data_IF_483126564173
#
_entry.id   IF_483126564173
#
_cell.length_a   1.000
_cell.length_b   1.000
_cell.length_c   1.000
_cell.angle_alpha   90.00
_cell.angle_beta   90.00
_cell.angle_gamma   90.00
#
_symmetry.space_group_name_H-M   'P 1'
#
loop_
_entity.id
_entity.type
_entity.pdbx_description
1 polymer ?
#
# COMPACT_ATOMS: atom_id res chain seq x y z
N UNK A 1 18.69 14.39 -2.17
CA UNK A 1 18.17 13.58 -3.07
C UNK A 1 18.05 12.36 -2.82
N UNK A 2 16.15 11.88 -3.12
CA UNK A 2 15.73 11.34 -2.30
C UNK A 2 14.56 10.96 -3.23
N UNK A 3 14.41 9.81 -4.23
CA UNK A 3 13.73 9.32 -5.06
C UNK A 3 12.46 8.82 -4.54
N UNK A 4 11.54 9.57 -5.06
CA UNK A 4 9.62 8.92 -4.77
C UNK A 4 9.27 8.23 -6.05
N UNK A 5 8.63 7.28 -5.60
CA UNK A 5 7.84 6.66 -6.67
C UNK A 5 6.65 6.05 -6.20
N UNK A 6 5.47 7.37 -6.29
CA UNK A 6 4.32 6.85 -6.74
C UNK A 6 3.82 6.04 -7.84
N UNK A 7 2.39 5.40 -7.48
CA UNK A 7 2.10 4.49 -8.45
C UNK A 7 0.07 4.26 -7.64
N UNK A 8 -0.38 4.07 -9.00
CA UNK A 8 -2.36 3.57 -8.69
C UNK A 8 -2.24 2.56 -9.42
N UNK A 9 -3.31 2.48 -9.87
CA UNK A 9 -4.04 1.11 -10.55
C UNK A 9 -5.41 1.30 -10.61
N UNK A 10 -5.80 0.95 -12.16
CA UNK A 10 -7.15 1.06 -12.19
C UNK A 10 -7.24 -0.94 -12.83
N UNK A 11 -8.67 -1.23 -12.37
CA UNK A 11 -8.92 -2.63 -11.80
C UNK A 11 -10.17 -3.21 -12.44
N UNK A 12 -10.25 -4.18 -13.03
CA UNK A 12 -11.45 -4.77 -13.91
C UNK A 12 -12.77 -4.73 -12.56
N UNK A 13 -12.49 -4.70 -11.68
CA UNK A 13 -13.47 -4.89 -10.06
C UNK A 13 -13.23 -4.95 -9.22
N UNK A 14 -13.20 -4.94 -7.73
CA UNK A 14 -12.87 -5.09 -6.23
C UNK A 14 -12.63 -6.30 -6.14
N UNK A 15 -11.98 -6.64 -5.16
CA UNK A 15 -11.63 -8.05 -4.26
C UNK A 15 -12.92 -8.90 -4.33
N UNK A 16 -13.34 -10.36 -4.47
CA UNK A 16 -14.64 -10.64 -3.55
C UNK A 16 -14.50 -10.71 -2.10
N UNK A 17 -15.61 -9.86 -2.06
CA UNK A 17 -15.95 -10.11 -0.18
C UNK A 17 -15.84 -11.05 0.51
N UNK A 18 -15.46 -11.82 1.47
CA UNK A 18 -15.37 -13.22 2.32
C UNK A 18 -15.46 -12.56 3.15
N UNK A 19 -15.87 -11.77 3.99
CA UNK A 19 -16.12 -11.58 5.54
C UNK A 19 -17.32 -10.10 5.35
N UNK A 20 -18.44 -10.19 6.09
CA UNK A 20 -19.08 -9.05 6.63
C UNK A 20 -19.31 -8.03 7.39
N UNK A 21 -17.33 -8.25 8.12
CA UNK A 21 -17.50 -7.40 8.58
C UNK A 21 -16.19 -6.34 8.03
N UNK A 22 -16.17 -5.43 7.55
CA UNK A 22 -15.15 -4.57 6.78
C UNK A 22 -13.89 -4.60 8.03
N UNK A 23 -14.12 -4.28 8.50
CA UNK A 23 -12.61 -4.98 9.72
C UNK A 23 -11.94 -6.27 9.32
N UNK A 24 -12.56 -6.77 9.17
CA UNK A 24 -12.17 -8.38 8.98
C UNK A 24 -11.97 -8.46 7.69
N UNK A 25 -12.82 -7.81 6.34
CA UNK A 25 -12.27 -8.11 5.59
C UNK A 25 -10.42 -7.35 5.08
N UNK A 26 -10.47 -5.78 5.56
CA UNK A 26 -9.46 -5.42 5.75
C UNK A 26 -7.82 -6.10 6.22
N UNK A 27 -8.25 -6.39 7.49
CA UNK A 27 -7.63 -7.59 8.30
C UNK A 27 -6.53 -8.41 7.46
N UNK A 28 -7.83 -9.12 6.71
CA UNK A 28 -7.77 -10.67 5.94
C UNK A 28 -6.49 -9.84 4.51
N UNK A 29 -7.32 -8.92 3.77
CA UNK A 29 -6.42 -8.55 2.70
C UNK A 29 -5.03 -7.76 3.05
N UNK A 30 -5.01 -7.59 4.29
CA UNK A 30 -3.86 -6.88 5.01
C UNK A 30 -2.70 -8.26 5.03
N UNK A 31 -3.19 -9.61 5.55
CA UNK A 31 -2.37 -10.50 5.51
C UNK A 31 -1.81 -10.57 4.64
N UNK A 32 -2.48 -10.61 3.04
CA UNK A 32 -1.36 -11.05 2.10
C UNK A 32 -0.30 -10.50 1.89
N UNK A 33 -0.12 -9.51 2.70
CA UNK A 33 1.21 -8.77 2.45
C UNK A 33 2.19 -9.37 3.01
N UNK A 34 1.97 -10.41 3.77
CA UNK A 34 2.23 -10.52 4.97
C UNK A 34 2.92 -12.38 5.05
N UNK A 35 1.76 -13.14 4.44
CA UNK A 35 2.16 -14.68 4.31
C UNK A 35 1.65 -15.01 3.05
N UNK A 36 2.45 -15.27 2.05
CA UNK A 36 2.62 -15.51 0.83
C UNK A 36 2.06 -16.74 0.27
N UNK A 37 1.75 -17.74 1.54
CA UNK A 37 1.12 -19.04 1.35
C UNK A 37 -0.51 -18.71 1.02
N UNK A 38 -1.38 -17.69 1.52
CA UNK A 38 -2.22 -17.04 1.45
C UNK A 38 -2.75 -17.15 0.37
N UNK A 39 -1.91 -16.63 -0.56
CA UNK A 39 -2.67 -16.26 -1.98
C UNK A 39 -3.07 -17.96 -2.92
N UNK A 40 -2.53 -18.96 -2.77
CA UNK A 40 -2.94 -20.21 -2.98
C UNK A 40 -4.69 -20.16 -3.23
N UNK A 41 -5.28 -19.32 -2.37
CA UNK A 41 -6.36 -19.61 -2.04
C UNK A 41 -7.14 -18.30 -3.06
N UNK A 42 -6.52 -17.51 -2.84
CA UNK A 42 -7.09 -16.24 -3.02
C UNK A 42 -6.98 -15.33 -4.61
N UNK A 43 -6.08 -15.78 -5.15
CA UNK A 43 -5.62 -14.97 -6.45
C UNK A 43 -6.25 -15.05 -7.31
N UNK A 44 -7.41 -16.25 -7.73
CA UNK A 44 -8.48 -16.22 -8.76
C UNK A 44 -9.61 -15.06 -8.13
N UNK A 45 -9.63 -14.87 -6.63
CA UNK A 45 -10.64 -13.25 -6.33
C UNK A 45 -10.14 -12.17 -5.91
N UNK A 46 -8.95 -12.30 -7.20
CA UNK A 46 -8.59 -10.65 -7.28
C UNK A 46 -8.88 -10.02 -8.93
N UNK A 47 -9.34 -8.89 -8.52
CA UNK A 47 -9.62 -8.65 -10.18
C UNK A 47 -8.13 -8.66 -11.07
N UNK A 48 -8.50 -8.12 -12.11
CA UNK A 48 -6.83 -7.56 -13.05
C UNK A 48 -6.60 -6.16 -13.04
N UNK A 49 -5.65 -6.10 -13.25
CA UNK A 49 -4.79 -4.29 -13.52
C UNK A 49 -5.51 -4.13 -15.27
N UNK A 50 -6.25 -3.45 -15.46
CA UNK A 50 -6.24 -2.77 -16.86
C UNK A 50 -5.67 -1.43 -16.51
N UNK A 51 -5.27 -0.34 -16.04
CA UNK A 51 -4.13 0.41 -15.84
C UNK A 51 -3.32 0.57 -15.38
N UNK A 52 -1.64 0.84 -15.75
CA UNK A 52 -0.81 0.62 -14.59
C UNK A 52 -0.52 2.46 -14.67
N UNK A 53 -0.17 3.49 -13.80
CA UNK A 53 0.75 4.60 -13.45
C UNK A 53 1.40 4.78 -12.61
N UNK A 54 2.78 5.17 -12.80
CA UNK A 54 3.35 5.70 -11.44
C UNK A 54 4.60 6.77 -12.50
N UNK A 55 4.72 7.34 -11.26
CA UNK A 55 5.69 8.32 -11.10
C UNK A 55 6.76 8.40 -10.34
N UNK A 56 8.13 8.55 -10.84
CA UNK A 56 9.91 8.68 -10.73
C UNK A 56 9.99 9.82 -10.42
N UNK A 57 9.38 10.42 -9.15
CA UNK A 57 10.24 11.99 -9.09
C UNK A 57 11.48 11.95 -8.20
N UNK A 58 12.25 12.78 -9.06
CA UNK A 58 13.54 13.07 -8.10
C UNK A 58 13.43 14.09 -7.55
N UNK A 59 13.54 14.31 -6.22
CA UNK A 59 13.15 15.76 -5.50
C UNK A 59 14.01 16.79 -5.71
N UNK A 60 15.74 16.00 -5.87
CA UNK A 60 16.63 17.46 -6.52
C UNK A 60 16.45 17.51 -7.60
N UNK A 61 15.89 16.80 -8.36
CA UNK A 61 16.28 16.85 -10.06
C UNK A 61 14.56 16.40 -10.79
N UNK A 62 13.21 18.02 -10.31
CA UNK A 62 12.15 17.17 -10.72
C UNK A 62 12.23 17.14 -12.39
N UNK A 63 13.21 18.47 -13.35
CA UNK A 63 13.00 17.78 -14.63
C UNK A 63 13.01 16.71 -15.17
N UNK A 64 13.91 15.45 -14.73
CA UNK A 64 14.11 14.11 -14.83
C UNK A 64 12.94 12.99 -14.34
N UNK A 65 11.83 13.65 -13.77
CA UNK A 65 10.90 13.14 -13.65
C UNK A 65 10.54 12.22 -14.73
N UNK A 66 10.39 10.61 -14.17
CA UNK A 66 9.34 9.36 -15.43
C UNK A 66 8.30 9.42 -14.94
N UNK A 67 7.67 9.92 -15.97
CA UNK A 67 6.28 9.33 -16.34
C UNK A 67 6.10 8.24 -16.70
N UNK A 68 4.87 7.28 -16.20
CA UNK A 68 4.98 5.70 -17.15
C UNK A 68 3.12 5.70 -16.64
N UNK A 69 2.50 5.39 -18.23
CA UNK A 69 1.15 5.37 -18.11
C UNK A 69 0.90 4.29 -19.26
N UNK A 70 -0.02 2.87 -18.92
CA UNK A 70 -0.17 2.30 -19.68
C UNK A 70 -1.59 1.54 -19.38
N UNK A 71 -2.50 1.67 -20.46
CA UNK A 71 -3.46 0.50 -20.41
C UNK A 71 -3.18 -0.50 -20.51
N UNK A 72 -3.42 -2.05 -19.91
CA UNK A 72 -3.09 -3.11 -19.97
C UNK A 72 -4.05 -3.96 -21.37
N UNK A 73 -3.39 -4.64 -22.17
CA UNK A 73 -3.96 -5.72 -23.23
C UNK A 73 -4.33 -6.63 -22.41
N UNK A 74 -5.65 -6.72 -21.75
CA UNK A 74 -6.49 -7.71 -21.74
C UNK A 74 -6.98 -8.74 -22.52
N UNK A 75 -6.73 -10.63 -22.48
CA UNK A 75 -7.62 -11.03 -23.06
C UNK A 75 -9.12 -10.93 -23.09
N UNK A 76 -9.81 -11.68 -24.26
CA UNK A 76 -11.18 -10.82 -24.46
C UNK A 76 -12.19 -12.24 -23.34
N UNK A 77 -11.63 -12.74 -22.81
CA UNK A 77 -11.94 -13.73 -21.56
C UNK A 77 -12.27 -12.49 -20.27
N UNK A 78 -11.24 -12.01 -20.13
CA UNK A 78 -11.42 -10.95 -19.21
C UNK A 78 -12.29 -10.23 -19.10
N UNK A 79 -13.54 -10.10 -18.06
CA UNK A 79 -14.16 -9.15 -18.13
C UNK A 79 -14.28 -7.82 -16.55
N UNK A 80 -14.32 -5.96 -17.40
CA UNK A 80 -14.38 -5.28 -16.52
C UNK A 80 -16.07 -5.09 -15.88
N UNK A 81 -16.17 -5.36 -14.76
CA UNK A 81 -17.37 -5.20 -13.78
C UNK A 81 -18.06 -3.72 -14.40
N UNK A 82 -18.97 -3.38 -14.55
CA UNK A 82 -20.67 -2.49 -14.65
C UNK A 82 -20.03 -1.42 -13.58
N UNK A 83 -19.57 -1.58 -12.05
CA UNK A 83 -19.46 -0.81 -11.48
C UNK A 83 -18.18 -0.04 -11.37
N UNK A 84 -16.79 -1.23 -11.90
CA UNK A 84 -15.59 -0.71 -12.41
C UNK A 84 -15.85 0.61 -13.66
N UNK A 85 -16.42 -0.13 -14.47
CA UNK A 85 -16.87 0.88 -15.97
C UNK A 85 -17.98 2.08 -15.18
N UNK A 86 -18.19 2.17 -14.47
CA UNK A 86 -18.88 3.37 -13.92
C UNK A 86 -18.46 3.98 -12.79
N UNK A 87 -17.19 3.93 -12.76
CA UNK A 87 -16.22 4.62 -12.06
C UNK A 87 -14.79 5.35 -12.64
N UNK A 88 -14.17 4.20 -12.98
CA UNK A 88 -13.07 4.99 -14.33
C UNK A 88 -13.07 4.63 -15.76
N UNK A 89 -14.64 4.54 -16.15
CA UNK A 89 -14.69 4.76 -17.38
C UNK A 89 -14.60 3.96 -18.83
N UNK A 90 -13.07 3.23 -18.53
CA UNK A 90 -12.37 2.29 -19.32
C UNK A 90 -13.18 0.91 -19.60
N UNK A 91 -13.73 1.01 -20.94
CA UNK A 91 -14.23 -0.56 -21.05
C UNK A 91 -12.75 -1.45 -22.09
N UNK A 92 -13.45 -2.49 -22.36
CA UNK A 92 -12.46 -3.31 -23.08
C UNK A 92 -12.59 -3.19 -24.27
N UNK A 93 -13.82 -2.64 -25.26
CA UNK A 93 -13.19 -1.69 -26.43
C UNK A 93 -12.44 -0.44 -26.65
N UNK A 94 -12.42 -0.16 -25.57
CA UNK A 94 -11.93 1.35 -24.85
C UNK A 94 -10.04 1.09 -24.99
N UNK A 95 -9.70 0.14 -24.08
CA UNK A 95 -8.61 -0.56 -24.54
C UNK A 95 -8.10 -0.67 -25.35
N UNK A 96 -9.34 -2.03 -26.45
CA UNK A 96 -8.62 -2.31 -27.95
C UNK A 96 -8.88 -1.53 -28.87
N UNK A 97 -9.60 0.22 -28.56
CA UNK A 97 -9.64 0.89 -29.60
C UNK A 97 -8.21 1.92 -29.53
N UNK A 98 -7.42 1.66 -28.08
CA UNK A 98 -6.04 2.87 -28.14
C UNK A 98 -4.48 2.54 -28.72
N UNK A 99 -3.78 3.03 -28.95
CA UNK A 99 -3.06 3.19 -29.68
C UNK A 99 -1.76 1.88 -28.85
N UNK A 100 -1.24 1.74 -29.69
CA UNK A 100 0.17 0.58 -29.21
C UNK A 100 1.11 1.28 -28.07
N UNK A 101 1.05 3.10 -28.33
CA UNK A 101 1.62 3.54 -27.58
C UNK A 101 1.28 3.67 -26.27
N UNK A 102 -0.24 3.75 -25.72
CA UNK A 102 -0.85 4.28 -25.09
C UNK A 102 -1.19 2.31 -23.91
N UNK A 103 -0.66 1.32 -25.06
CA UNK A 103 -1.08 -0.03 -24.63
C UNK A 103 0.03 -0.78 -24.22
N UNK A 104 -0.06 -1.97 -22.86
CA UNK A 104 1.27 -2.81 -22.55
C UNK A 104 0.77 -4.04 -22.73
N UNK A 105 1.15 -4.92 -22.60
CA UNK A 105 1.09 -6.64 -22.11
C UNK A 105 1.54 -6.12 -20.38
N UNK A 106 0.96 -6.72 -19.55
CA UNK A 106 0.86 -6.71 -17.91
C UNK A 106 2.43 -7.53 -18.02
N UNK A 107 3.02 -8.30 -18.57
CA UNK A 107 4.57 -8.36 -18.33
C UNK A 107 5.39 -7.76 -18.08
N UNK A 108 5.53 -6.36 -19.50
CA UNK A 108 6.42 -5.50 -19.57
C UNK A 108 5.94 -4.26 -18.92
N UNK A 109 4.78 -4.27 -18.61
CA UNK A 109 4.47 -3.37 -17.38
C UNK A 109 4.58 -3.22 -16.45
N UNK A 110 4.71 -4.64 -15.53
CA UNK A 110 5.69 -4.99 -14.04
C UNK A 110 7.03 -5.02 -14.21
N UNK A 111 7.33 -5.34 -15.12
CA UNK A 111 8.85 -5.30 -15.41
C UNK A 111 9.61 -4.21 -15.53
N UNK A 112 8.64 -3.29 -16.12
CA UNK A 112 9.39 -1.91 -16.17
C UNK A 112 8.98 -0.99 -14.81
N UNK A 113 8.16 -1.27 -14.37
CA UNK A 113 7.70 -0.52 -13.00
C UNK A 113 8.28 -1.42 -11.79
N UNK A 114 9.01 -2.70 -11.83
CA UNK A 114 9.89 -3.22 -11.16
C UNK A 114 10.92 -2.18 -10.75
N UNK A 115 11.64 -1.98 -12.39
CA UNK A 115 12.86 -1.59 -12.26
C UNK A 115 13.04 -0.66 -11.90
N UNK A 116 11.80 0.68 -11.92
CA UNK A 116 12.08 1.84 -11.20
C UNK A 116 12.09 1.62 -9.95
N UNK A 117 10.63 1.12 -8.97
CA UNK A 117 10.45 0.10 -7.77
C UNK A 117 11.93 0.45 -6.91
N UNK A 118 12.56 0.01 -7.66
CA UNK A 118 13.99 -0.96 -6.86
C UNK A 118 15.44 0.13 -7.12
N UNK A 119 14.79 1.50 -7.67
CA UNK A 119 15.35 2.51 -7.71
C UNK A 119 15.12 3.84 -6.51
N UNK A 120 13.71 3.18 -5.94
CA UNK A 120 13.05 4.12 -5.26
C UNK A 120 13.67 4.49 -3.65
N UNK A 121 13.66 5.56 -3.01
CA UNK A 121 13.71 5.38 -1.45
C UNK A 121 12.30 4.89 -0.99
N UNK A 122 11.55 5.84 -1.27
CA UNK A 122 10.15 6.32 -0.94
C UNK A 122 8.82 5.87 -2.10
N UNK A 123 8.23 4.78 -1.77
CA UNK A 123 7.20 4.05 -2.66
C UNK A 123 5.73 4.38 -1.66
N UNK A 124 5.15 5.53 -2.57
CA UNK A 124 4.28 6.43 -2.24
C UNK A 124 2.04 5.62 -2.71
N UNK A 125 1.52 5.37 -2.44
CA UNK A 125 0.32 5.25 -3.13
C UNK A 125 -1.01 5.94 -2.01
N UNK A 126 -2.44 5.94 -2.62
CA UNK A 126 -3.68 6.38 -2.14
C UNK A 126 -3.90 5.03 -1.60
N UNK A 127 -3.99 4.63 -0.57
CA UNK A 127 -4.50 3.13 0.01
C UNK A 127 -3.87 2.02 -0.75
N UNK A 128 -2.69 2.76 -0.79
CA UNK A 128 -1.12 2.02 -1.43
C UNK A 128 -1.28 0.17 -1.22
N UNK A 129 -2.10 -0.10 0.01
CA UNK A 129 -1.85 -1.44 0.19
C UNK A 129 -2.49 -2.51 -0.58
N UNK A 130 -3.92 -1.91 -1.26
CA UNK A 130 -4.40 -2.42 -2.41
C UNK A 130 -3.85 -2.61 -3.85
N UNK A 131 -3.19 -1.51 -4.45
CA UNK A 131 -2.05 -1.17 -5.21
C UNK A 131 -1.21 -2.65 -4.99
N UNK A 132 -0.56 -2.27 -4.12
CA UNK A 132 0.35 -3.19 -3.72
C UNK A 132 0.04 -4.49 -4.31
N UNK A 133 -1.37 -5.08 -3.11
CA UNK A 133 -1.79 -6.68 -3.94
C UNK A 133 -2.05 -6.86 -4.93
N UNK A 134 -2.62 -5.58 -6.28
CA UNK A 134 -3.01 -5.96 -7.55
C UNK A 134 -1.45 -6.60 -8.09
N UNK A 135 -0.57 -5.84 -7.95
CA UNK A 135 1.30 -5.77 -8.27
C UNK A 135 1.52 -7.50 -7.96
N UNK A 136 0.88 -7.62 -6.75
CA UNK A 136 1.54 -9.13 -6.38
C UNK A 136 0.75 -10.08 -7.02
N UNK A 137 -0.48 -9.68 -7.32
CA UNK A 137 -1.71 -11.20 -7.81
C UNK A 137 -1.83 -11.04 -9.35
N UNK A 138 -0.92 -10.18 -10.33
CA UNK A 138 -0.06 -9.99 -11.35
C UNK A 138 0.85 -10.73 -11.60
N UNK A 139 2.09 -10.11 -10.85
CA UNK A 139 3.28 -11.53 -10.27
C UNK A 139 2.88 -12.68 -10.80
N UNK A 140 2.25 -13.02 -9.54
CA UNK A 140 2.00 -14.23 -9.26
C UNK A 140 1.55 -14.76 -10.41
N UNK A 141 0.09 -14.61 -10.82
CA UNK A 141 -0.47 -14.95 -12.51
C UNK A 141 0.88 -15.25 -13.63
N UNK A 142 1.84 -14.68 -13.82
CA UNK A 142 2.62 -14.73 -14.69
C UNK A 142 3.66 -16.28 -14.34
N UNK A 143 4.51 -15.85 -13.23
CA UNK A 143 5.58 -17.09 -12.63
C UNK A 143 5.66 -16.90 -11.39
N UNK A 144 5.29 -17.06 -10.49
CA UNK A 144 4.84 -17.47 -8.86
C UNK A 144 6.83 -17.30 -8.68
N UNK A 145 7.58 -18.32 -9.44
CA UNK A 145 8.98 -18.77 -9.05
C UNK A 145 9.83 -17.90 -9.81
N UNK A 146 9.78 -17.10 -11.02
CA UNK A 146 10.59 -16.14 -11.10
C UNK A 146 10.37 -14.66 -10.70
N UNK A 147 9.06 -14.42 -10.20
CA UNK A 147 8.59 -13.23 -9.62
C UNK A 147 8.93 -12.81 -8.12
N UNK A 148 9.01 -14.38 -7.28
CA UNK A 148 9.32 -14.64 -6.03
C UNK A 148 10.32 -13.18 -5.66
N UNK A 149 11.37 -12.81 -5.98
CA UNK A 149 12.19 -11.46 -5.35
C UNK A 149 11.39 -10.34 -5.17
N UNK A 150 10.84 -10.23 -6.68
CA UNK A 150 9.82 -8.91 -6.53
C UNK A 150 8.65 -9.02 -5.59
N UNK A 151 7.95 -10.44 -5.90
CA UNK A 151 6.74 -10.02 -4.62
C UNK A 151 7.64 -9.89 -3.59
N UNK A 152 8.79 -10.64 -2.91
CA UNK A 152 9.35 -11.08 -1.65
C UNK A 152 10.13 -8.91 -1.47
N UNK A 153 9.78 -8.10 -1.99
CA UNK A 153 10.45 -6.80 -2.09
C UNK A 153 9.10 -6.00 -1.62
N UNK A 154 8.17 -6.51 -2.43
CA UNK A 154 6.40 -5.68 -2.49
C UNK A 154 5.76 -6.31 -1.39
N UNK A 155 6.33 -7.27 -0.71
CA UNK A 155 5.81 -7.91 0.15
C UNK A 155 6.76 -6.84 1.66
N UNK A 156 7.33 -6.36 2.08
CA UNK A 156 8.42 -5.38 2.55
C UNK A 156 7.30 -4.44 3.26
N UNK A 157 7.22 -4.09 4.78
CA UNK A 157 6.36 -3.11 4.65
C UNK A 157 7.12 -1.71 4.93
N UNK A 158 8.47 -1.88 4.27
CA UNK A 158 9.64 -0.74 4.94
C UNK A 158 9.33 0.14 3.39
N UNK A 159 9.81 1.31 3.74
CA UNK A 159 9.56 2.64 2.59
C UNK A 159 8.03 2.86 1.72
N UNK A 160 7.33 2.00 2.65
CA UNK A 160 5.66 2.60 2.15
C UNK A 160 5.13 3.88 2.84
N UNK A 161 4.74 4.68 1.82
CA UNK A 161 4.47 5.69 2.42
C UNK A 161 2.41 6.27 2.00
N UNK A 162 1.69 6.18 2.62
CA UNK A 162 0.30 6.12 2.47
C UNK A 162 -0.49 7.19 2.73
N UNK A 163 -0.67 7.79 1.46
CA UNK A 163 -1.50 8.99 1.89
C UNK A 163 -2.94 9.20 2.49
N UNK A 164 -3.52 8.22 2.40
CA UNK A 164 -4.37 8.17 3.00
C UNK A 164 -4.66 8.03 4.72
N UNK A 165 -3.62 7.21 5.00
CA UNK A 165 -3.06 7.31 6.10
C UNK A 165 -2.36 8.43 7.01
N UNK A 166 -1.71 9.19 6.27
CA UNK A 166 -1.38 10.43 6.49
C UNK A 166 -1.82 11.32 6.79
N UNK A 167 -3.39 11.69 5.88
CA UNK A 167 -3.72 12.54 5.54
C UNK A 167 -5.16 12.50 6.32
N UNK A 168 -5.32 11.36 7.01
CA UNK A 168 -6.40 11.12 7.96
C UNK A 168 -6.65 11.76 9.25
N UNK A 169 -5.65 11.90 10.01
CA UNK A 169 -5.28 12.50 10.83
C UNK A 169 -5.48 14.08 11.08
N UNK A 170 -5.00 14.60 9.82
CA UNK A 170 -5.16 16.18 9.12
C UNK A 170 -6.12 16.51 8.81
N UNK A 171 -7.27 15.67 8.07
CA UNK A 171 -8.21 16.05 8.01
C UNK A 171 -9.27 15.87 8.87
N UNK A 172 -9.08 14.96 9.62
CA UNK A 172 -9.74 14.88 10.82
C UNK A 172 -11.32 14.66 10.44
N UNK A 173 -11.69 13.96 9.34
CA UNK A 173 -13.14 14.23 9.15
C UNK A 173 -14.04 13.13 9.90
N UNK A 174 -15.27 13.66 10.63
CA UNK A 174 -16.03 12.74 11.34
C UNK A 174 -17.03 12.19 10.60
N UNK A 175 -17.49 10.90 10.98
CA UNK A 175 -18.55 10.67 10.34
C UNK A 175 -19.56 10.10 11.66
N UNK A 176 -20.91 9.99 11.39
CA UNK A 176 -21.58 9.83 12.80
C UNK A 176 -21.87 8.35 12.21
N UNK A 177 -22.20 7.37 13.45
CA UNK A 177 -22.65 5.79 13.24
C UNK A 177 -23.09 5.73 14.44
N UNK A 178 -24.17 5.18 13.77
CA UNK A 178 -25.01 4.41 14.86
C UNK A 178 -24.63 3.45 15.60
N UNK A 179 -24.57 2.70 16.61
CA UNK A 179 -24.68 1.24 17.26
C UNK A 179 -25.17 1.14 18.36
N UNK A 180 -26.16 -0.18 18.72
CA UNK A 180 -26.58 -0.52 19.34
C UNK A 180 -26.20 -0.73 20.87
N UNK A 181 -26.20 -0.65 21.15
CA UNK A 181 -25.49 -0.63 22.66
C UNK A 181 -26.33 -2.02 23.24
N UNK A 182 -25.24 -3.00 23.88
CA UNK A 182 -25.43 -4.48 24.26
C UNK A 182 -26.20 -5.08 25.41
N UNK A 183 -25.81 -3.51 26.55
CA UNK A 183 -26.35 -3.67 27.61
C UNK A 183 -27.83 -3.41 27.94
N UNK A 184 -27.68 -2.04 26.89
CA UNK A 184 -29.70 -1.03 26.87
C UNK A 184 -30.28 -1.32 25.68
N UNK A 185 -29.75 -2.39 24.88
CA UNK A 185 -30.76 -2.44 23.58
C UNK A 185 -31.01 -1.32 22.84
N UNK A 186 -30.55 -0.47 23.35
CA UNK A 186 -30.89 1.45 22.83
C UNK A 186 -30.40 1.94 21.37
N UNK A 187 -30.12 2.66 20.16
CA UNK A 187 -29.36 2.86 19.29
C UNK A 187 -28.75 3.98 20.10
N UNK A 188 -27.54 4.29 20.07
CA UNK A 188 -26.36 5.19 20.13
C UNK A 188 -25.85 5.99 19.16
N UNK A 189 -25.22 7.41 18.78
CA UNK A 189 -24.36 7.78 17.89
C UNK A 189 -22.94 7.89 18.59
N UNK A 190 -21.85 7.53 17.59
CA UNK A 190 -20.85 8.19 18.16
C UNK A 190 -19.95 8.60 17.06
N UNK A 191 -19.14 9.30 17.38
CA UNK A 191 -18.78 10.24 15.51
C UNK A 191 -17.38 9.20 15.64
N UNK A 192 -17.27 8.49 14.64
CA UNK A 192 -15.86 8.30 14.13
C UNK A 192 -15.03 8.96 13.13
N UNK A 193 -13.77 9.10 13.44
CA UNK A 193 -12.68 9.54 12.13
C UNK A 193 -12.51 8.61 10.69
N UNK A 194 -13.61 9.00 9.68
CA UNK A 194 -13.19 7.96 8.60
C UNK A 194 -11.70 8.50 7.69
N UNK A 195 -11.38 6.95 7.30
CA UNK A 195 -10.37 7.25 5.89
C UNK A 195 -10.51 8.37 5.18
N UNK A 196 -9.89 9.34 5.26
CA UNK A 196 -9.81 10.22 3.95
C UNK A 196 -9.47 10.06 2.74
N UNK A 197 -10.50 10.15 1.55
CA UNK A 197 -9.95 10.04 0.25
C UNK A 197 -9.36 11.12 -0.36
N UNK A 198 -8.85 10.45 -1.44
CA UNK A 198 -7.69 11.02 -1.68
C UNK A 198 -8.28 12.76 -2.27
N UNK A 199 -9.25 13.08 -2.86
CA UNK A 199 -10.44 14.19 -3.37
C UNK A 199 -10.34 15.24 -2.02
N UNK A 200 -10.43 14.55 -0.93
CA UNK A 200 -10.93 14.86 0.39
C UNK A 200 -9.13 15.89 0.79
N UNK A 201 -8.21 14.99 0.74
CA UNK A 201 -7.42 15.53 1.05
C UNK A 201 -6.64 16.55 0.59
N UNK A 202 -6.63 16.31 -0.93
CA UNK A 202 -6.32 17.54 -1.79
C UNK A 202 -7.20 18.78 -1.56
N UNK A 203 -8.54 18.58 -1.56
CA UNK A 203 -9.57 19.68 -1.12
C UNK A 203 -8.99 20.22 0.16
N UNK A 204 -8.33 19.70 0.83
CA UNK A 204 -7.65 20.20 2.05
C UNK A 204 -6.49 21.34 1.91
N UNK A 205 -5.84 20.31 1.11
CA UNK A 205 -4.42 21.19 1.09
C UNK A 205 -4.44 22.73 0.19
N UNK A 206 -5.28 21.96 -1.20
CA UNK A 206 -5.77 23.43 -2.42
C UNK A 206 -6.59 23.90 -2.02
N UNK A 207 -7.39 23.76 -1.57
CA UNK A 207 -9.11 24.51 -1.37
C UNK A 207 -10.23 24.60 -2.57
N UNK A 208 -9.69 23.43 -3.23
CA UNK A 208 -10.67 23.17 -4.54
C UNK A 208 -10.42 21.67 -5.08
N UNK A 209 -12.14 20.92 -5.19
CA UNK A 209 -12.16 19.83 -5.82
C UNK A 209 -11.37 19.60 -7.02
N UNK A 210 -10.77 18.61 -7.18
CA UNK A 210 -10.23 18.31 -9.12
C UNK A 210 -11.49 18.28 -9.40
N UNK A 211 -11.23 18.47 -10.74
CA UNK A 211 -12.42 18.84 -11.62
C UNK A 211 -13.28 16.98 -12.33
N UNK A 212 -14.17 16.57 -12.03
CA UNK A 212 -14.72 15.40 -11.55
C UNK A 212 -15.05 13.91 -12.73
N UNK A 213 -14.29 14.56 -14.07
CA UNK A 213 -13.99 13.39 -14.56
C UNK A 213 -12.89 13.02 -15.40
N UNK A 214 -11.82 13.41 -14.37
CA UNK A 214 -10.23 13.07 -14.85
C UNK A 214 -10.30 12.18 -13.94
N UNK A 215 -10.94 12.13 -12.36
CA UNK A 215 -10.71 11.20 -11.00
C UNK A 215 -10.88 9.55 -11.13
N UNK A 216 -9.75 8.78 -11.40
CA UNK A 216 -10.17 7.36 -11.43
C UNK A 216 -9.49 7.40 -13.27
N UNK A 217 -8.46 7.59 -13.16
CA UNK A 217 -7.53 7.85 -14.29
C UNK A 217 -5.93 7.42 -13.73
N UNK A 218 -5.86 6.29 -13.58
CA UNK A 218 -4.54 5.75 -12.48
C UNK A 218 -3.52 7.25 -13.13
N UNK A 219 -3.13 7.78 -13.57
CA UNK A 219 -1.88 9.13 -13.77
C UNK A 219 -2.34 10.22 -13.21
N UNK A 220 -3.83 10.20 -13.40
CA UNK A 220 -4.47 11.37 -12.52
C UNK A 220 -4.32 11.38 -10.53
N UNK A 221 -4.99 10.10 -10.85
CA UNK A 221 -4.86 9.88 -9.59
C UNK A 221 -3.32 9.50 -8.10
N UNK A 222 -2.11 9.52 -9.14
CA UNK A 222 -0.60 9.28 -8.86
C UNK A 222 -0.44 11.01 -9.18
N UNK A 223 -0.67 11.32 -9.78
CA UNK A 223 0.06 13.15 -9.79
C UNK A 223 -0.87 13.93 -8.65
N UNK A 224 -2.36 13.85 -8.70
CA UNK A 224 -2.76 14.02 -7.50
C UNK A 224 -2.28 13.57 -6.17
N UNK A 225 -1.89 12.44 -6.15
CA UNK A 225 -1.44 11.56 -4.66
C UNK A 225 0.29 12.04 -4.67
N UNK A 226 0.86 12.64 -5.57
CA UNK A 226 2.55 13.17 -5.04
C UNK A 226 2.36 14.52 -4.80
N UNK A 227 1.08 15.17 -5.23
CA UNK A 227 0.80 16.51 -5.29
C UNK A 227 0.49 17.00 -3.64
N UNK A 228 -0.72 15.77 -3.07
CA UNK A 228 -1.11 15.42 -1.63
C UNK A 228 -0.15 14.88 -0.58
N UNK A 229 1.48 14.34 -1.07
CA UNK A 229 1.94 13.59 -0.24
C UNK A 229 3.08 14.82 -0.07
N UNK A 230 3.65 15.70 -1.43
CA UNK A 230 4.80 16.70 -0.68
C UNK A 230 4.31 18.12 0.29
N UNK A 231 2.88 18.04 -0.02
CA UNK A 231 2.38 19.19 0.94
C UNK A 231 1.64 18.08 2.12
N UNK A 232 1.82 16.98 2.49
CA UNK A 232 1.65 16.44 4.11
C UNK A 232 2.40 16.51 4.93
N UNK A 233 3.78 17.42 4.54
CA UNK A 233 4.84 17.16 5.89
C UNK A 233 4.70 18.77 6.08
N UNK A 234 4.91 18.88 7.27
CA UNK A 234 4.27 20.45 8.05
C UNK A 234 6.11 21.40 8.09
N UNK A 235 6.40 22.18 8.03
CA UNK A 235 7.42 23.15 7.98
C UNK A 235 8.24 23.59 6.71
N UNK A 236 9.44 23.46 6.74
CA UNK A 236 10.28 23.43 5.67
C UNK A 236 10.44 21.79 4.75
N UNK A 237 9.63 20.86 5.11
CA UNK A 237 9.90 19.90 4.15
C UNK A 237 8.09 19.67 3.37
N UNK A 238 7.34 20.42 3.44
CA UNK A 238 6.42 20.22 2.14
C UNK A 238 6.76 21.45 0.84
N UNK A 239 6.74 20.08 0.02
CA UNK A 239 6.89 20.98 -1.58
C UNK A 239 5.54 20.95 -2.53
N UNK A 240 5.43 21.36 -3.22
CA UNK A 240 4.35 21.42 -4.00
C UNK A 240 4.81 21.05 -5.92
N UNK A 241 4.29 19.94 -6.52
CA UNK A 241 5.01 19.58 -7.49
C UNK A 241 4.57 20.57 -8.59
N UNK A 242 3.27 21.35 -8.18
CA UNK A 242 2.60 21.73 -9.29
C UNK A 242 3.48 22.75 -10.53
N UNK A 243 4.25 23.15 -10.05
CA UNK A 243 5.63 24.19 -10.56
C UNK A 243 7.24 23.83 -10.78
N UNK A 244 6.69 22.42 -10.23
CA UNK A 244 8.93 21.79 -10.11
C UNK A 244 8.60 20.92 -11.73
N UNK A 245 7.64 20.26 -12.51
CA UNK A 245 7.94 20.12 -14.12
C UNK A 245 6.75 20.15 -14.59
N UNK A 246 7.00 20.73 -16.11
CA UNK A 246 5.81 21.25 -17.00
C UNK A 246 5.14 19.64 -17.57
N UNK A 247 5.35 18.55 -17.25
CA UNK A 247 4.23 17.42 -17.96
C UNK A 247 3.24 17.39 -16.43
N UNK A 248 4.19 17.71 -15.35
CA UNK A 248 3.02 17.32 -13.88
C UNK A 248 2.78 18.58 -13.61
N UNK A 249 2.05 19.92 -13.85
CA UNK A 249 1.75 20.96 -14.35
C UNK A 249 0.31 20.55 -15.28
N UNK A 250 0.91 20.26 -16.29
CA UNK A 250 -0.29 19.97 -17.39
C UNK A 250 -1.32 18.75 -16.79
N UNK A 251 -0.85 17.72 -16.04
CA UNK A 251 -1.52 16.79 -15.33
C UNK A 251 -2.52 17.81 -14.39
N UNK A 252 -2.06 18.78 -13.63
CA UNK A 252 -3.03 19.27 -12.52
C UNK A 252 -3.48 20.15 -13.15
N UNK A 253 -2.84 20.90 -14.01
CA UNK A 253 -4.18 21.90 -15.14
C UNK A 253 -5.36 21.37 -15.44
N UNK A 254 -5.07 20.39 -16.24
CA UNK A 254 -6.78 19.46 -16.42
C UNK A 254 -8.00 19.04 -15.19
N UNK A 255 -7.30 19.12 -14.03
CA UNK A 255 -7.87 18.97 -12.93
C UNK A 255 -8.40 20.09 -12.28
N UNK A 256 -7.89 21.58 -12.61
CA UNK A 256 -8.02 22.10 -11.77
C UNK A 256 -9.18 23.09 -12.59
N UNK A 257 -9.73 24.00 -11.48
CA UNK A 257 -11.26 24.92 -11.74
C UNK A 257 -11.12 25.84 -12.80
N UNK A 258 -12.20 25.54 -14.23
CA UNK A 258 -11.63 26.08 -15.63
C UNK A 258 -10.15 26.20 -15.68
N UNK A 259 -9.84 25.28 -16.08
CA UNK A 259 -8.20 25.60 -16.04
C UNK A 259 -7.29 26.91 -15.51
N UNK A 260 -7.92 27.13 -14.80
CA UNK A 260 -7.20 28.38 -13.92
C UNK A 260 -5.52 27.48 -13.39
N UNK A 261 -4.60 28.42 -13.47
CA UNK A 261 -3.58 27.78 -12.94
C UNK A 261 -3.51 28.19 -11.16
N UNK A 262 -3.67 27.48 -10.71
CA UNK A 262 -3.83 27.17 -9.30
C UNK A 262 -2.02 27.01 -8.65
N UNK A 263 -1.14 26.73 -9.41
CA UNK A 263 0.08 26.60 -8.95
C UNK A 263 0.50 27.76 -8.19
N UNK A 264 0.14 28.50 -8.64
CA UNK A 264 0.89 30.44 -8.24
C UNK A 264 0.06 30.55 -6.59
N UNK A 265 -0.68 29.62 -6.21
CA UNK A 265 -1.86 29.66 -5.19
C UNK A 265 -0.92 29.01 -3.49
N UNK A 266 -0.18 27.65 -4.60
CA UNK A 266 0.26 27.03 -3.23
C UNK A 266 1.46 27.44 -2.83
N UNK A 267 2.49 28.02 -4.02
CA UNK A 267 3.94 28.42 -4.15
C UNK A 267 3.79 29.87 -3.28
N UNK A 268 2.75 31.01 -3.22
CA UNK A 268 2.63 32.08 -2.19
C UNK A 268 2.61 31.85 -0.83
N UNK A 269 1.58 30.60 -0.58
CA UNK A 269 1.52 29.76 0.63
C UNK A 269 3.27 29.26 0.94
N UNK A 270 3.85 28.33 0.37
CA UNK A 270 4.93 27.75 0.88
C UNK A 270 6.27 28.76 1.12
N UNK A 271 5.91 30.01 0.11
CA UNK A 271 6.68 31.02 0.44
C UNK A 271 6.82 31.52 1.71
N UNK A 272 5.24 31.85 2.03
CA UNK A 272 5.01 32.29 3.04
C UNK A 272 5.07 31.56 4.52
N UNK A 273 5.40 30.38 4.37
CA UNK A 273 5.57 29.96 5.36
C UNK A 273 7.20 29.20 5.90
N UNK A 274 8.06 29.62 4.64
CA UNK A 274 9.26 29.66 4.98
C UNK A 274 9.51 30.95 5.96
N UNK A 275 9.08 32.30 6.12
CA UNK A 275 9.02 32.96 7.35
C UNK A 275 8.74 32.40 8.54
N UNK A 276 7.62 31.71 8.60
CA UNK A 276 7.09 31.41 9.77
C UNK A 276 7.63 30.48 10.80
N UNK A 277 8.77 30.60 11.24
CA UNK A 277 9.33 29.64 12.18
C UNK A 277 8.36 28.58 13.52
N UNK A 278 7.09 27.84 13.27
CA UNK A 278 6.26 27.16 13.82
C UNK A 278 7.20 26.64 14.46
N UNK A 279 6.93 26.49 16.29
CA UNK A 279 7.37 25.81 16.98
C UNK A 279 6.98 24.35 16.73
N UNK A 280 7.76 23.40 16.61
CA UNK A 280 7.77 21.65 16.07
C UNK A 280 7.50 21.27 17.57
N UNK A 281 5.74 20.81 17.75
CA UNK A 281 5.23 20.19 18.78
C UNK A 281 5.58 18.85 18.30
N UNK A 282 7.32 17.50 18.50
CA UNK A 282 6.91 16.58 18.81
C UNK A 282 8.37 16.28 19.73
N UNK A 283 7.96 16.89 21.21
CA UNK A 283 8.91 16.23 22.18
C UNK A 283 8.93 14.63 22.30
N UNK A 284 9.57 13.67 21.52
CA UNK A 284 9.46 11.74 21.75
C UNK A 284 10.06 12.19 23.25
N UNK A 285 9.18 11.46 24.36
CA UNK A 285 9.59 11.58 25.93
C UNK A 285 10.38 10.06 25.72
N UNK A 286 11.55 9.98 25.33
CA UNK A 286 12.67 9.17 25.68
C UNK A 286 13.22 8.73 27.10
N UNK A 287 12.50 8.71 28.15
CA UNK A 287 13.14 8.41 29.60
C UNK A 287 11.81 7.68 30.26
N UNK A 288 11.77 6.19 30.38
CA UNK A 288 11.39 5.70 31.48
C UNK A 288 12.48 3.84 31.70
N UNK A 289 13.54 4.50 31.85
CA UNK A 289 14.59 3.03 32.20
C UNK A 289 14.22 2.77 33.55
N UNK A 290 13.30 1.82 33.75
CA UNK A 290 13.32 1.18 34.88
C UNK A 290 14.25 0.58 35.77
N UNK A 291 14.76 1.52 36.70
CA UNK A 291 16.08 1.29 37.42
C UNK A 291 15.82 0.31 38.53
N UNK A 292 16.36 -0.81 38.65
CA UNK A 292 15.91 -1.26 39.70
C UNK A 292 16.41 -0.63 40.94
N UNK A 293 15.63 -0.84 41.87
CA UNK A 293 15.77 -0.36 43.74
C UNK A 293 15.36 -1.53 44.49
N UNK A 294 16.14 -2.19 44.99
CA UNK A 294 15.71 -3.03 46.09
C UNK A 294 15.34 -2.68 47.29
N UNK A 295 14.32 -3.26 47.75
CA UNK A 295 14.01 -2.89 49.57
C UNK A 295 13.69 -4.34 49.69
N UNK A 296 14.28 -4.26 51.39
CA UNK A 296 14.23 -5.72 51.44
C UNK A 296 13.46 -5.75 52.93
N UNK A 297 12.61 -6.46 53.19
CA UNK A 297 11.52 -6.75 54.36
C UNK A 297 11.80 -8.22 55.08
N UNK A 298 12.44 -8.76 55.69
CA UNK A 298 12.39 -10.21 56.65
C UNK A 298 10.92 -10.02 57.63
N UNK A 299 10.04 -10.99 57.98
CA UNK A 299 10.43 -12.15 58.51
C UNK A 299 9.16 -13.04 58.44
N UNK A 300 8.73 -14.48 58.93
CA UNK A 300 8.93 -15.03 59.36
C UNK A 300 8.88 -16.65 59.36
N UNK A 301 9.32 -17.43 59.26
CA UNK A 301 8.83 -18.84 59.98
C UNK A 301 7.63 -19.49 59.41
N UNK A 302 7.84 -20.89 59.20
CA UNK A 302 7.60 -22.46 59.74
C UNK A 302 8.43 -23.46 58.94
N UNK A 303 8.82 -24.52 59.86
CA UNK A 303 9.61 -25.26 59.50
C UNK A 303 9.30 -26.99 59.62
N UNK A 304 9.76 -28.23 58.83
CA UNK A 304 10.11 -28.69 58.55
C UNK A 304 10.31 -29.70 57.01
N UNK A 305 11.37 -30.26 57.09
CA UNK A 305 12.45 -31.39 57.19
C UNK A 305 12.21 -32.66 56.72
N UNK A 306 13.35 -33.14 56.02
CA UNK A 306 14.00 -34.63 55.59
C UNK A 306 13.25 -35.09 54.58
N UNK A 307 13.81 -35.41 53.25
CA UNK A 307 15.22 -36.14 53.47
C UNK A 307 15.92 -36.45 52.39
N UNK A 308 17.26 -36.65 52.16
CA UNK A 308 18.10 -37.86 52.06
C UNK A 308 17.25 -38.84 50.58
N UNK A 309 17.76 -39.15 49.13
CA UNK A 309 19.26 -39.10 48.78
C UNK A 309 19.65 -40.11 47.23
N UNK A 310 20.13 -39.81 46.82
CA UNK A 310 21.47 -40.64 45.52
C UNK A 310 20.57 -41.53 45.10
N UNK A 311 20.58 -42.15 43.67
CA UNK A 311 22.12 -41.53 42.69
C UNK A 311 22.11 -43.08 41.88
N UNK A 312 22.85 -42.58 40.53
CA UNK A 312 23.38 -43.05 39.51
C UNK A 312 22.60 -44.85 39.06
N UNK A 313 22.59 -44.62 37.52
CA UNK A 313 22.69 -45.53 36.57
C UNK A 313 22.02 -45.50 35.29
N UNK A 314 22.31 -45.40 34.13
CA UNK A 314 23.67 -46.07 33.17
C UNK A 314 23.63 -47.11 32.94
N UNK A 315 23.86 -47.01 31.59
CA UNK A 315 24.13 -48.10 30.26
C UNK A 315 22.67 -49.03 29.97
N UNK A 316 22.68 -49.01 28.76
CA UNK A 316 23.98 -49.70 27.73
C UNK A 316 22.84 -50.15 26.20
N UNK A 317 24.16 -49.89 25.29
CA UNK A 317 23.57 -51.01 24.11
C UNK A 317 22.90 -51.44 23.36
N UNK A 318 22.33 -51.52 22.21
CA UNK A 318 22.59 -52.02 21.30
C UNK A 318 21.81 -51.92 19.61
N UNK A 319 21.97 -51.96 18.50
CA UNK A 319 22.68 -51.65 17.63
C UNK A 319 22.63 -52.01 16.04
N UNK A 320 23.11 -51.27 14.98
CA UNK A 320 23.20 -51.54 13.51
C UNK A 320 21.88 -51.62 12.86
N UNK A 321 21.92 -51.72 11.41
CA UNK A 321 22.42 -50.98 10.26
C UNK A 321 21.79 -51.22 9.48
N UNK A 322 21.98 -50.44 7.98
CA UNK A 322 21.48 -50.74 6.51
C UNK A 322 20.73 -50.88 5.77
N UNK A 323 19.97 -49.94 5.33
CA UNK A 323 20.11 -49.25 3.95
C UNK A 323 19.74 -50.35 2.62
N UNK A 324 19.41 -49.96 1.74
CA UNK A 324 19.35 -50.05 0.29
C UNK A 324 17.86 -48.72 -0.86
N UNK A 325 18.76 -48.55 -1.29
CA UNK A 325 18.02 -48.28 -2.87
C UNK A 325 17.53 -49.00 -4.03
N UNK A 326 16.89 -48.86 -4.84
CA UNK A 326 16.61 -49.56 -6.25
C UNK A 326 15.61 -48.77 -6.67
N UNK A 327 15.87 -47.64 -7.54
CA UNK A 327 15.03 -47.09 -8.82
C UNK A 327 15.33 -48.69 -9.66
N UNK A 328 14.06 -48.49 -10.95
CA UNK A 328 14.10 -48.71 -12.29
C UNK A 328 13.08 -48.60 -13.32
N UNK A 329 12.94 -47.88 -14.14
CA UNK A 329 12.10 -47.34 -15.37
C UNK A 329 11.94 -48.04 -16.53
N UNK A 330 10.86 -48.60 -17.16
CA UNK A 330 10.68 -49.03 -18.43
C UNK A 330 9.23 -48.75 -18.73
N UNK A 331 8.43 -47.83 -19.31
CA UNK A 331 8.65 -47.48 -20.95
C UNK A 331 8.32 -48.98 -21.46
N UNK A 332 6.34 -49.09 -22.04
CA UNK A 332 6.09 -49.35 -22.74
C UNK A 332 5.25 -48.06 -23.61
N UNK A 333 4.97 -48.61 -25.31
CA UNK A 333 4.55 -47.41 -25.93
C UNK A 333 3.76 -47.91 -27.36
N UNK A 334 2.48 -47.52 -27.38
CA UNK A 334 1.81 -47.76 -29.00
C UNK A 334 0.81 -48.75 -29.05
N UNK A 335 -0.68 -48.79 -28.61
CA UNK A 335 -1.43 -48.30 -30.24
C UNK A 335 -1.60 -47.06 -30.24
#
# INVERSE_FOLDING_TARGET
MTIILVFDTETTGLPERQHSSFGKQQSHERSLLKDISLWEKEIEKYPSIIQLAYILYDTDNPDNTKIYNKYIDIPASVKISDESKSIHHITEDVIKGMSSFSKAYIYDSLNEFMQDFMKADIIVGHNVDFDRRMIVAELLRISKEQNMPHIMELMKDENFECTQEITTPICNLKVEREYIDPKTNIPKYIYKIKPTKLIEAYKHYFGYMPDGEHMHDAIIDAVICLRVYGMSFPGRQAFDVCNTNEKLKGYILKVSPHNKNTCEQTKHYLEQQNDVIMPVFFEKDKSMSLSKSSSSSKSSSSSKSKSASKSNSASKSNSSSKSKSASKSKSKSNE
#
